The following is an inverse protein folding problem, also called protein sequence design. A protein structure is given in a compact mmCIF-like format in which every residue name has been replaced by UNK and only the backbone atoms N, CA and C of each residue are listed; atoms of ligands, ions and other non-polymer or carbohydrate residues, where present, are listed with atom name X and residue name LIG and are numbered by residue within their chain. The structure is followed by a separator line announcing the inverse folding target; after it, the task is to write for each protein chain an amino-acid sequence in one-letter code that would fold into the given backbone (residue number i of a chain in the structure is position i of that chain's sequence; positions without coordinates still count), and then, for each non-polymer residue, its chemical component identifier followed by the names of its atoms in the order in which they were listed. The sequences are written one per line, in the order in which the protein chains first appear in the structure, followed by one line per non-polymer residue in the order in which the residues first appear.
data_IF_024064498169
#
_entry.id   IF_024064498169
#
_cell.length_a   1.000
_cell.length_b   1.000
_cell.length_c   1.000
_cell.angle_alpha   90.00
_cell.angle_beta   90.00
_cell.angle_gamma   90.00
#
_symmetry.space_group_name_H-M   'P 1'
#
loop_
_entity.id
_entity.type
_entity.pdbx_description
1 polymer ?
#
# COMPACT_ATOMS: atom_id res chain seq x y z
N UNK A 1 29.52 22.39 -26.28
CA UNK A 1 28.63 21.51 -25.90
C UNK A 1 27.25 21.21 -27.11
N UNK A 2 27.05 20.83 -28.05
CA UNK A 2 26.38 20.53 -29.02
C UNK A 2 25.15 19.57 -27.97
N UNK A 3 23.86 20.34 -27.63
CA UNK A 3 22.69 19.76 -26.93
C UNK A 3 22.06 18.93 -28.43
N UNK A 4 21.99 17.69 -28.39
CA UNK A 4 21.55 16.91 -29.39
C UNK A 4 19.89 17.00 -29.03
N UNK A 5 18.74 17.57 -29.76
CA UNK A 5 17.55 17.48 -29.31
C UNK A 5 17.43 15.39 -29.10
N UNK A 6 17.92 14.43 -29.56
CA UNK A 6 18.26 13.31 -29.47
C UNK A 6 18.39 12.88 -27.91
N UNK A 7 19.04 13.70 -27.23
CA UNK A 7 19.23 14.12 -25.96
C UNK A 7 18.74 14.64 -24.87
N UNK A 8 17.98 15.88 -25.71
CA UNK A 8 17.33 16.52 -24.63
C UNK A 8 15.54 16.11 -24.51
N UNK A 9 15.57 15.30 -23.40
CA UNK A 9 14.59 14.79 -22.79
C UNK A 9 13.49 15.64 -21.62
N UNK A 10 12.95 16.22 -22.09
CA UNK A 10 11.60 17.34 -21.58
C UNK A 10 10.56 16.20 -20.83
N UNK A 11 10.95 15.92 -19.62
CA UNK A 11 9.58 15.24 -18.84
C UNK A 11 8.45 16.01 -18.57
N UNK A 12 7.75 15.15 -19.19
CA UNK A 12 6.07 15.37 -19.22
C UNK A 12 5.39 16.34 -17.88
N UNK A 13 5.13 17.46 -17.62
CA UNK A 13 4.55 17.88 -16.25
C UNK A 13 3.30 17.54 -16.03
N UNK A 14 2.65 17.52 -14.76
CA UNK A 14 1.55 16.52 -14.28
C UNK A 14 0.58 16.66 -15.19
N UNK A 15 0.42 17.96 -15.71
CA UNK A 15 -1.38 18.30 -16.46
C UNK A 15 -0.80 16.95 -17.87
N UNK A 16 0.12 17.24 -18.36
CA UNK A 16 0.23 16.60 -19.46
C UNK A 16 0.50 14.79 -19.48
N UNK A 17 0.93 14.44 -18.36
CA UNK A 17 0.58 12.99 -17.92
C UNK A 17 -0.82 12.75 -17.76
N UNK A 18 -1.06 13.58 -16.69
CA UNK A 18 -3.02 13.02 -16.77
C UNK A 18 -3.56 12.62 -17.81
N UNK A 19 -3.75 13.82 -18.67
CA UNK A 19 -4.62 13.39 -19.81
C UNK A 19 -4.00 12.50 -21.18
N UNK A 20 -2.72 11.70 -21.35
CA UNK A 20 -1.79 11.16 -22.24
C UNK A 20 -2.06 9.66 -21.12
N UNK A 21 -2.08 9.69 -20.05
CA UNK A 21 -2.45 8.46 -19.10
C UNK A 21 -4.38 7.88 -19.10
N UNK A 22 -5.35 9.34 -18.47
CA UNK A 22 -6.78 9.17 -18.73
C UNK A 22 -6.46 8.71 -19.92
N UNK A 23 -6.62 9.22 -21.44
CA UNK A 23 -6.82 9.14 -22.77
C UNK A 23 -6.00 7.73 -23.30
N UNK A 24 -5.21 7.19 -22.86
CA UNK A 24 -4.67 5.94 -22.87
C UNK A 24 -4.86 4.84 -22.06
N UNK A 25 -5.49 4.93 -21.00
CA UNK A 25 -6.66 4.41 -20.30
C UNK A 25 -7.68 3.92 -20.96
N UNK A 26 -8.53 5.16 -21.42
CA UNK A 26 -10.30 4.65 -21.61
C UNK A 26 -9.21 4.04 -23.42
N UNK A 27 -8.61 3.99 -24.09
CA UNK A 27 -7.86 3.56 -25.23
C UNK A 27 -7.92 1.44 -25.13
N UNK A 28 -7.01 1.68 -23.78
CA UNK A 28 -6.53 0.42 -23.48
C UNK A 28 -7.41 -0.45 -22.80
N UNK A 29 -8.92 0.12 -22.08
CA UNK A 29 -9.19 -0.69 -20.94
C UNK A 29 -11.01 -0.72 -21.30
N UNK A 30 -11.11 0.87 -21.89
CA UNK A 30 -12.48 1.43 -21.82
C UNK A 30 -13.25 -0.35 -23.02
N UNK A 31 -14.67 -0.20 -22.23
CA UNK A 31 -15.75 -1.25 -23.00
C UNK A 31 -16.19 -0.25 -23.81
N UNK A 32 -15.87 -0.27 -25.30
CA UNK A 32 -16.94 0.61 -26.25
C UNK A 32 -18.05 0.06 -26.17
N UNK A 33 -18.60 -1.72 -26.26
CA UNK A 33 -19.77 -2.03 -26.45
C UNK A 33 -21.00 -1.76 -25.75
N UNK A 34 -20.47 -1.37 -23.95
CA UNK A 34 -21.07 -1.26 -22.99
C UNK A 34 -20.58 -0.23 -22.31
N UNK A 35 -20.64 1.21 -22.62
CA UNK A 35 -20.19 2.58 -21.94
C UNK A 35 -20.23 2.81 -20.69
N UNK A 36 -21.95 2.60 -20.05
CA UNK A 36 -22.07 2.45 -18.78
C UNK A 36 -22.00 1.58 -17.97
N UNK A 37 -20.53 0.54 -18.43
CA UNK A 37 -20.56 -0.50 -17.10
C UNK A 37 -19.75 -0.21 -15.50
N UNK A 38 -20.25 -0.94 -14.98
CA UNK A 38 -19.40 -0.47 -13.64
C UNK A 38 -17.89 -0.53 -13.61
N UNK A 39 -17.40 -1.72 -14.60
CA UNK A 39 -16.15 -1.52 -14.90
C UNK A 39 -15.71 -0.20 -15.25
N UNK A 40 -15.99 0.25 -16.46
CA UNK A 40 -15.76 1.69 -17.34
C UNK A 40 -15.61 2.63 -15.96
N UNK A 41 -16.70 2.96 -15.53
CA UNK A 41 -17.21 3.86 -14.04
C UNK A 41 -15.71 3.70 -13.32
N UNK A 42 -15.37 2.45 -12.68
CA UNK A 42 -14.28 2.20 -12.24
C UNK A 42 -13.16 2.37 -12.28
N UNK A 43 -13.11 2.51 -13.91
CA UNK A 43 -11.72 2.83 -14.33
C UNK A 43 -11.61 4.14 -14.61
N UNK A 44 -12.72 5.09 -14.50
CA UNK A 44 -12.55 6.92 -14.84
C UNK A 44 -12.67 7.34 -13.28
N UNK A 45 -13.15 6.81 -12.20
CA UNK A 45 -13.12 6.73 -11.12
C UNK A 45 -11.28 7.03 -10.38
N UNK A 46 -10.61 6.21 -11.03
CA UNK A 46 -9.51 6.11 -10.40
C UNK A 46 -8.73 7.32 -10.89
N UNK A 47 -9.26 8.12 -11.86
CA UNK A 47 -8.52 9.47 -12.20
C UNK A 47 -9.44 10.85 -11.26
N UNK A 48 -10.29 10.14 -10.92
CA UNK A 48 -10.68 10.97 -9.47
C UNK A 48 -9.80 11.70 -8.59
N UNK A 49 -8.46 11.32 -8.30
CA UNK A 49 -7.79 11.97 -7.21
C UNK A 49 -7.00 12.81 -8.25
N UNK A 50 -6.85 13.16 -9.04
CA UNK A 50 -5.90 13.63 -10.04
C UNK A 50 -6.11 15.57 -9.73
N UNK A 51 -7.76 15.72 -10.42
CA UNK A 51 -8.04 17.10 -9.99
C UNK A 51 -7.43 17.49 -8.79
N UNK A 52 -7.47 16.80 -7.68
CA UNK A 52 -7.12 17.10 -6.29
C UNK A 52 -5.38 17.23 -5.91
N UNK A 53 -4.65 16.56 -6.96
CA UNK A 53 -3.73 16.66 -6.87
C UNK A 53 -3.01 17.95 -7.56
N UNK A 54 -3.48 18.36 -8.96
CA UNK A 54 -3.41 19.38 -9.38
C UNK A 54 -3.90 20.78 -8.85
N UNK A 55 -4.95 20.84 -8.12
CA UNK A 55 -4.83 21.93 -7.16
C UNK A 55 -4.36 21.84 -6.38
N UNK A 56 -3.71 21.39 -5.68
CA UNK A 56 -2.44 20.98 -4.63
C UNK A 56 -1.17 21.87 -5.45
N UNK A 57 -0.78 21.39 -6.20
CA UNK A 57 0.12 21.88 -6.97
C UNK A 57 0.18 23.33 -7.28
N UNK A 58 -1.38 23.64 -8.22
CA UNK A 58 -1.23 25.18 -8.42
C UNK A 58 -1.47 25.88 -7.35
N UNK A 59 -1.52 25.36 -5.98
CA UNK A 59 -1.41 26.00 -4.55
C UNK A 59 -0.62 26.59 -3.97
N UNK A 60 0.38 25.29 -4.14
CA UNK A 60 1.96 25.33 -3.88
C UNK A 60 2.55 26.29 -4.85
N UNK A 61 2.65 26.63 -6.57
CA UNK A 61 3.04 27.56 -7.10
C UNK A 61 2.72 28.53 -6.46
N UNK A 62 1.30 28.61 -6.71
CA UNK A 62 1.04 30.05 -5.80
C UNK A 62 1.67 30.48 -4.69
N UNK A 63 1.78 30.01 -3.36
CA UNK A 63 1.99 30.42 -2.17
C UNK A 63 3.61 30.07 -2.81
N UNK A 64 4.36 30.11 -3.34
CA UNK A 64 6.03 29.92 -3.87
C UNK A 64 6.05 31.49 -4.30
N UNK A 65 5.15 31.82 -5.01
CA UNK A 65 4.80 33.75 -5.42
C UNK A 65 4.45 34.83 -4.60
N UNK A 66 3.43 34.45 -3.71
CA UNK A 66 2.58 34.96 -2.50
C UNK A 66 2.48 34.00 -1.63
N UNK A 67 2.73 34.09 0.20
CA UNK A 67 2.85 33.40 1.02
C UNK A 67 1.18 33.46 1.23
N UNK A 68 0.26 34.24 1.04
CA UNK A 68 -1.33 33.96 1.43
C UNK A 68 -1.79 33.55 0.16
N UNK A 69 -1.17 33.68 -1.17
CA UNK A 69 -1.89 32.55 -2.16
C UNK A 69 -2.00 31.37 -2.32
N UNK A 70 -2.63 30.81 -2.95
CA UNK A 70 -3.36 30.10 -2.81
C UNK A 70 -3.90 29.04 -1.94
N UNK A 71 -4.42 30.02 -0.44
CA UNK A 71 -5.25 29.45 0.38
C UNK A 71 -6.56 28.52 -0.20
N UNK A 72 -7.38 28.91 -0.95
CA UNK A 72 -8.64 28.50 -1.39
C UNK A 72 -8.50 27.19 -1.66
N UNK A 73 -7.47 27.19 -2.90
CA UNK A 73 -6.99 26.44 -3.93
C UNK A 73 -6.53 24.74 -3.25
N UNK A 74 -5.79 25.52 -2.07
CA UNK A 74 -5.44 24.03 -1.26
C UNK A 74 -6.39 23.37 -0.73
N UNK A 75 -7.13 24.49 0.59
CA UNK A 75 -8.49 23.33 0.93
C UNK A 75 -9.47 22.78 0.20
N UNK A 76 -9.59 23.40 -1.29
CA UNK A 76 -10.53 22.55 -2.38
C UNK A 76 -9.32 21.43 -2.70
N UNK A 77 -8.40 21.52 -2.98
CA UNK A 77 -7.70 20.20 -3.33
C UNK A 77 -7.59 19.19 -2.64
N UNK A 78 -7.41 19.75 -0.87
CA UNK A 78 -7.33 18.56 -0.11
C UNK A 78 -9.32 17.89 -0.14
N UNK A 79 -10.25 18.93 0.14
CA UNK A 79 -11.01 18.21 -0.02
C UNK A 79 -11.83 17.74 -1.13
N UNK A 80 -11.37 17.85 -2.28
CA UNK A 80 -11.71 17.03 -3.47
C UNK A 80 -11.10 15.68 -3.37
N UNK A 81 -9.65 15.47 -2.97
CA UNK A 81 -9.20 14.50 -2.74
C UNK A 81 -9.92 13.12 -1.71
N UNK A 82 -10.22 13.95 -0.69
CA UNK A 82 -11.41 13.55 0.41
C UNK A 82 -12.35 12.51 -0.36
N UNK A 83 -13.12 13.55 -1.30
CA UNK A 83 -14.40 13.08 -1.85
C UNK A 83 -13.85 12.18 -2.62
N UNK A 84 -13.12 12.00 -2.85
CA UNK A 84 -12.44 11.04 -3.98
C UNK A 84 -12.01 9.55 -2.89
N UNK A 85 -11.33 10.05 -2.06
CA UNK A 85 -11.37 8.71 -1.07
C UNK A 85 -13.17 8.42 -0.30
N UNK A 86 -13.73 9.09 -0.53
CA UNK A 86 -14.98 8.87 0.24
C UNK A 86 -15.55 7.86 -0.98
N UNK A 87 -15.93 8.70 -2.34
CA UNK A 87 -16.24 7.19 -3.26
C UNK A 87 -15.42 5.90 -3.02
N UNK A 88 -14.44 6.13 -3.02
CA UNK A 88 -13.41 4.36 -3.09
C UNK A 88 -13.86 3.95 -1.37
N UNK A 89 -13.90 4.32 -0.62
CA UNK A 89 -14.48 4.14 0.44
C UNK A 89 -15.71 3.12 0.48
N UNK A 90 -16.39 3.89 0.03
CA UNK A 90 -17.73 3.47 -0.18
C UNK A 90 -18.53 2.08 -1.26
N UNK A 91 -17.31 2.41 -2.25
CA UNK A 91 -17.17 1.79 -3.48
C UNK A 91 -16.55 0.14 -2.96
N UNK A 92 -15.33 0.35 -1.75
CA UNK A 92 -14.97 -1.36 -1.32
C UNK A 92 -16.31 -1.61 -0.02
N UNK A 93 -16.82 -1.02 0.24
CA UNK A 93 -17.62 -1.54 0.73
C UNK A 93 -19.11 -2.15 -0.01
N UNK A 94 -19.20 -1.41 -0.91
CA UNK A 94 -20.27 -1.70 -2.20
C UNK A 94 -19.81 -3.42 -2.85
N UNK A 95 -18.40 -3.44 -2.93
CA UNK A 95 -17.61 -4.40 -2.89
C UNK A 95 -17.54 -5.95 -2.13
N UNK A 96 -18.00 -5.43 -1.21
CA UNK A 96 -18.64 -6.61 -0.11
C UNK A 96 -19.69 -7.50 -0.80
N UNK A 97 -20.94 -7.00 -1.34
CA UNK A 97 -22.05 -7.44 -1.65
C UNK A 97 -22.10 -8.00 -3.44
N UNK A 98 -20.84 -7.64 -3.74
CA UNK A 98 -21.15 -7.35 -5.20
C UNK A 98 -21.03 -9.30 -5.99
N UNK A 99 -21.62 -9.98 -6.19
CA UNK A 99 -21.38 -11.19 -6.39
C UNK A 99 -20.63 -11.22 -8.10
N UNK A 100 -21.52 -10.38 -9.02
CA UNK A 100 -21.35 -10.81 -10.52
C UNK A 100 -20.47 -9.90 -11.07
N UNK A 101 -19.52 -9.61 -11.54
CA UNK A 101 -18.76 -8.75 -12.71
C UNK A 101 -18.72 -8.91 -13.84
N UNK A 102 -18.63 -7.80 -15.02
CA UNK A 102 -18.44 -8.48 -16.26
C UNK A 102 -16.67 -9.25 -16.18
N UNK A 103 -15.76 -9.88 -17.28
CA UNK A 103 -14.90 -10.45 -17.31
C UNK A 103 -14.45 -9.25 -18.10
N UNK A 104 -13.17 -8.80 -17.55
CA UNK A 104 -12.12 -7.92 -17.89
C UNK A 104 -11.56 -8.64 -19.31
N UNK A 105 -11.49 -7.71 -20.20
CA UNK A 105 -10.35 -7.69 -21.32
C UNK A 105 -10.06 -6.72 -21.94
N UNK A 106 -8.68 -6.36 -21.72
CA UNK A 106 -8.04 -5.12 -22.57
C UNK A 106 -8.29 -5.10 -24.55
N UNK A 107 -8.27 -3.81 -24.56
CA UNK A 107 -8.49 -3.42 -26.52
C UNK A 107 -6.84 -4.04 -27.08
N UNK A 108 -5.99 -4.47 -25.90
CA UNK A 108 -4.63 -4.79 -26.44
C UNK A 108 -4.08 -6.23 -26.69
N UNK A 109 -3.39 -6.66 -27.54
CA UNK A 109 -3.28 -8.16 -27.16
C UNK A 109 -2.07 -8.57 -25.84
N UNK A 110 -1.90 -9.80 -24.94
CA UNK A 110 -1.21 -9.44 -23.87
C UNK A 110 0.13 -9.15 -24.15
N UNK A 111 0.65 -9.96 -25.25
CA UNK A 111 2.44 -9.40 -25.90
C UNK A 111 2.58 -8.02 -25.47
N UNK A 112 1.13 -7.00 -26.71
CA UNK A 112 1.69 -5.62 -26.45
C UNK A 112 1.12 -5.18 -25.37
N UNK A 113 0.04 -5.37 -24.55
CA UNK A 113 -0.12 -4.42 -23.46
C UNK A 113 1.04 -4.71 -22.09
N UNK A 114 1.97 -6.21 -22.13
CA UNK A 114 3.42 -6.73 -21.54
C UNK A 114 4.36 -5.77 -22.21
N UNK A 115 4.87 -5.45 -23.20
CA UNK A 115 5.61 -4.65 -23.46
C UNK A 115 5.43 -3.52 -23.22
N UNK A 116 4.13 -2.89 -23.48
CA UNK A 116 3.52 -1.73 -23.07
C UNK A 116 3.85 -1.11 -21.97
N UNK A 117 3.44 -1.99 -20.62
CA UNK A 117 3.97 -2.02 -19.10
C UNK A 117 5.11 -1.76 -18.52
N UNK A 118 6.54 -2.94 -19.43
CA UNK A 118 7.62 -2.95 -19.85
C UNK A 118 8.41 -1.32 -20.15
N UNK A 119 7.86 -0.83 -21.54
CA UNK A 119 8.09 0.89 -21.84
C UNK A 119 8.00 1.33 -20.42
N UNK A 120 6.66 1.59 -19.96
CA UNK A 120 6.08 2.47 -19.21
C UNK A 120 6.82 2.36 -17.83
N UNK A 121 7.47 1.01 -17.43
CA UNK A 121 8.39 0.99 -16.16
C UNK A 121 9.73 1.68 -16.75
N UNK A 122 10.34 1.23 -17.89
CA UNK A 122 11.65 2.20 -17.93
C UNK A 122 11.58 3.45 -18.00
N UNK A 123 10.43 4.10 -18.84
CA UNK A 123 10.06 5.45 -18.91
C UNK A 123 10.03 6.37 -17.80
N UNK A 124 9.26 5.54 -16.43
CA UNK A 124 8.79 6.47 -15.00
C UNK A 124 10.68 6.05 -14.13
N UNK A 125 11.00 5.28 -14.56
CA UNK A 125 12.79 5.17 -14.07
C UNK A 125 13.47 5.63 -14.45
N UNK A 126 13.58 6.05 -15.83
CA UNK A 126 13.99 7.51 -16.33
C UNK A 126 13.53 8.86 -15.68
N UNK A 127 12.10 9.00 -15.53
CA UNK A 127 11.28 9.85 -14.64
C UNK A 127 12.22 10.39 -13.20
N UNK A 128 12.30 8.78 -12.72
CA UNK A 128 12.72 9.19 -11.59
C UNK A 128 14.45 9.43 -11.40
N UNK A 129 15.02 8.66 -12.38
CA UNK A 129 16.47 9.59 -12.38
C UNK A 129 16.64 10.74 -12.77
N UNK A 130 15.97 11.84 -13.75
CA UNK A 130 16.49 12.38 -14.21
C UNK A 130 15.84 14.04 -13.61
N UNK A 131 14.44 13.51 -12.73
CA UNK A 131 14.36 14.53 -12.23
C UNK A 131 15.14 15.55 -10.71
N UNK A 132 15.93 16.56 -11.43
CA UNK A 132 16.55 17.06 -10.11
C UNK A 132 15.93 17.23 -9.37
N UNK A 133 14.93 17.54 -9.00
CA UNK A 133 13.99 17.80 -7.59
C UNK A 133 12.83 17.13 -8.15
N UNK A 134 11.91 16.32 -6.81
CA UNK A 134 10.32 16.14 -7.27
C UNK A 134 9.54 17.28 -7.22
N UNK A 135 8.71 17.25 -8.42
CA UNK A 135 7.70 18.44 -8.62
C UNK A 135 6.78 18.61 -7.10
N UNK A 136 6.91 17.17 -6.72
CA UNK A 136 5.73 17.16 -5.36
C UNK A 136 6.78 16.88 -4.08
N UNK A 137 6.41 17.89 -2.55
CA UNK A 137 7.21 17.75 -1.69
C UNK A 137 6.42 16.23 -1.07
N UNK A 138 7.85 15.56 -0.98
CA UNK A 138 7.36 14.29 0.19
C UNK A 138 6.34 14.45 1.05
N UNK A 139 5.14 13.01 0.96
CA UNK A 139 3.85 13.09 1.79
C UNK A 139 4.26 12.43 2.61
N UNK A 140 4.49 13.15 4.03
CA UNK A 140 4.58 12.30 5.33
C UNK A 140 5.83 12.24 5.98
N UNK A 141 6.31 11.79 6.75
CA UNK A 141 7.47 12.27 7.26
C UNK A 141 7.78 10.63 7.03
N UNK A 142 9.29 10.02 6.70
CA UNK A 142 10.47 9.28 6.28
C UNK A 142 10.13 8.10 7.61
N UNK A 143 9.45 6.87 8.17
CA UNK A 143 10.19 6.14 9.00
C UNK A 143 11.35 6.08 9.39
N UNK A 144 11.63 6.00 10.47
CA UNK A 144 13.46 6.37 11.19
C UNK A 144 14.16 5.09 10.84
N UNK A 145 12.97 3.88 10.66
CA UNK A 145 13.82 2.47 10.09
C UNK A 145 14.10 2.28 8.42
N UNK A 146 13.28 3.27 8.04
CA UNK A 146 13.38 3.51 6.22
C UNK A 146 14.71 4.45 5.34
N UNK A 147 14.38 5.61 6.64
CA UNK A 147 15.79 6.32 6.63
C UNK A 147 17.37 5.79 6.98
N UNK A 148 17.29 4.75 8.20
CA UNK A 148 18.27 4.01 8.57
C UNK A 148 18.83 3.21 7.56
N UNK A 149 17.96 2.66 6.91
CA UNK A 149 17.70 1.63 5.75
C UNK A 149 18.69 2.15 4.57
N UNK A 150 18.18 3.55 4.09
CA UNK A 150 18.18 4.50 2.56
C UNK A 150 20.28 5.03 3.00
N UNK A 151 20.24 4.77 4.12
CA UNK A 151 21.71 5.99 4.95
C UNK A 151 22.98 4.88 4.37
N UNK A 152 22.28 3.40 5.35
CA UNK A 152 22.92 1.79 5.52
C UNK A 152 23.68 1.27 3.68
N UNK A 153 22.49 1.61 3.31
CA UNK A 153 22.89 1.07 1.70
C UNK A 153 23.76 2.09 0.99
N UNK A 154 23.75 4.02 1.24
CA UNK A 154 24.30 4.61 0.78
C UNK A 154 25.86 4.07 1.39
N UNK A 155 25.66 3.71 2.03
CA UNK A 155 27.51 3.40 2.64
C UNK A 155 27.79 2.34 2.05
N UNK A 156 27.48 1.56 1.79
CA UNK A 156 27.63 0.37 1.08
C UNK A 156 27.77 0.66 -0.06
N UNK A 157 27.29 1.70 -0.89
CA UNK A 157 27.41 2.45 -2.74
C UNK A 157 28.84 2.72 -2.66
N UNK A 158 28.74 3.61 -1.66
CA UNK A 158 30.22 4.73 -1.28
C UNK A 158 31.54 3.65 -0.80
N UNK A 159 30.94 2.36 -0.70
CA UNK A 159 32.37 1.49 -0.28
C UNK A 159 32.71 1.52 1.10
N UNK A 160 32.40 2.39 1.98
CA UNK A 160 32.62 2.89 3.30
C UNK A 160 34.12 4.29 2.98
N UNK A 161 34.11 5.03 1.67
CA UNK A 161 34.83 5.59 1.68
C UNK A 161 34.34 6.97 2.14
N UNK A 162 35.10 7.93 2.89
CA UNK A 162 34.57 9.58 3.06
C UNK A 162 34.39 9.99 1.95
N UNK A 163 33.20 10.23 1.72
CA UNK A 163 32.60 10.99 0.50
C UNK A 163 32.15 13.05 1.37
N UNK A 164 32.57 13.70 0.46
CA UNK A 164 32.33 14.65 0.73
C UNK A 164 30.75 15.00 0.48
N UNK A 165 30.33 16.54 1.70
CA UNK A 165 28.24 16.35 1.93
C UNK A 165 28.01 16.21 0.48
N UNK A 166 28.45 17.02 -0.65
CA UNK A 166 27.44 16.75 -1.67
C UNK A 166 27.66 15.78 -2.36
N UNK A 167 28.24 14.92 -2.78
CA UNK A 167 28.55 13.78 -3.30
C UNK A 167 27.58 12.62 -2.48
N UNK A 168 27.47 13.15 -1.00
CA UNK A 168 26.88 11.98 0.20
C UNK A 168 25.35 12.38 -0.10
N UNK A 169 24.75 13.76 -0.13
CA UNK A 169 23.92 13.54 -0.38
C UNK A 169 23.40 13.38 -1.72
N UNK A 170 23.84 13.41 -2.77
CA UNK A 170 23.54 13.18 -4.35
C UNK A 170 23.21 11.24 -3.61
N UNK A 171 24.41 10.91 -3.50
CA UNK A 171 24.10 9.05 -3.26
C UNK A 171 22.76 8.72 -2.76
N UNK A 172 22.20 9.24 -1.59
CA UNK A 172 21.57 9.25 -0.96
C UNK A 172 20.18 9.38 -1.61
N UNK A 173 20.33 10.42 -2.33
CA UNK A 173 18.91 10.94 -3.22
C UNK A 173 19.13 9.34 -4.80
N UNK A 174 20.20 8.89 -5.05
CA UNK A 174 20.27 8.04 -6.03
C UNK A 174 19.85 6.37 -5.43
N UNK A 175 20.37 6.22 -4.29
CA UNK A 175 19.74 4.98 -3.54
C UNK A 175 18.40 5.29 -3.38
N UNK A 176 17.73 6.17 -2.36
CA UNK A 176 16.33 6.20 -2.31
C UNK A 176 15.61 6.20 -3.41
N UNK A 177 15.91 6.52 -4.78
CA UNK A 177 15.26 6.43 -5.86
C UNK A 177 15.66 4.88 -6.45
N UNK A 178 16.44 4.29 -5.95
CA UNK A 178 16.88 3.24 -6.62
C UNK A 178 15.80 1.77 -5.87
N UNK A 179 15.86 2.45 -4.29
CA UNK A 179 15.20 1.45 -3.81
C UNK A 179 13.73 1.76 -3.88
N UNK A 180 13.27 2.77 -3.94
CA UNK A 180 11.80 3.19 -4.34
C UNK A 180 11.05 2.27 -6.36
N UNK A 181 11.92 2.49 -6.87
CA UNK A 181 12.03 1.70 -8.06
C UNK A 181 12.03 0.03 -7.78
N UNK A 182 12.47 -0.31 -7.06
CA UNK A 182 12.56 -1.82 -6.64
C UNK A 182 11.57 -1.85 -6.15
N UNK A 183 10.54 -1.15 -4.67
CA UNK A 183 9.46 -0.89 -4.31
C UNK A 183 8.42 -1.06 -5.75
N UNK A 184 8.43 -0.04 -6.81
CA UNK A 184 7.45 -0.14 -7.66
C UNK A 184 7.36 -1.72 -8.48
N UNK A 185 8.41 -2.03 -8.72
CA UNK A 185 8.58 -3.43 -9.40
C UNK A 185 8.33 -4.28 -8.69
N UNK A 186 8.30 -4.55 -7.36
CA UNK A 186 7.62 -4.93 -6.46
C UNK A 186 6.06 -5.33 -6.13
N UNK A 187 5.50 -3.99 -6.17
CA UNK A 187 4.03 -4.16 -6.83
C UNK A 187 3.71 -4.37 -8.20
N UNK A 188 4.26 -4.24 -8.90
CA UNK A 188 3.65 -4.51 -10.92
C UNK A 188 3.91 -5.76 -10.55
N UNK A 189 4.99 -6.57 -10.30
CA UNK A 189 4.81 -8.48 -10.00
C UNK A 189 4.24 -9.03 -9.29
N UNK A 190 3.74 -8.03 -8.34
CA UNK A 190 2.58 -8.54 -7.15
C UNK A 190 1.19 -8.63 -8.07
N UNK A 191 1.21 -7.91 -8.47
CA UNK A 191 -0.12 -7.64 -9.23
C UNK A 191 -0.14 -8.58 -10.41
N UNK A 192 0.92 -8.62 -11.02
CA UNK A 192 0.79 -9.89 -12.41
C UNK A 192 0.63 -11.31 -11.81
N UNK A 193 1.69 -11.68 -10.44
CA UNK A 193 1.06 -12.97 -9.65
C UNK A 193 0.16 -12.97 -9.07
N UNK A 194 -0.52 -11.92 -8.80
CA UNK A 194 -2.28 -11.82 -8.14
C UNK A 194 -2.95 -12.40 -9.48
N UNK A 195 -3.27 -11.79 -10.32
CA UNK A 195 -4.18 -12.23 -11.72
C UNK A 195 -3.52 -13.96 -11.95
N UNK A 196 -2.31 -14.03 -12.51
CA UNK A 196 -1.76 -14.99 -12.77
C UNK A 196 -1.95 -16.32 -11.96
N UNK A 197 -1.68 -15.85 -10.82
CA UNK A 197 -1.60 -17.31 -9.98
C UNK A 197 -3.30 -17.71 -9.17
N UNK A 198 -3.71 -16.82 -8.72
CA UNK A 198 -4.87 -16.46 -7.71
C UNK A 198 -5.99 -16.37 -8.78
N UNK A 199 -6.17 -15.04 -9.56
CA UNK A 199 -7.41 -15.18 -10.65
C UNK A 199 -7.52 -15.95 -11.76
N UNK A 200 -6.48 -16.88 -11.93
CA UNK A 200 -5.84 -18.02 -12.89
C UNK A 200 -5.87 -17.35 -14.52
N UNK A 201 -5.97 -15.96 -14.73
CA UNK A 201 -5.70 -14.92 -15.37
C UNK A 201 -4.44 -14.43 -16.16
N UNK A 202 -3.94 -14.40 -17.02
CA UNK A 202 -2.82 -13.69 -17.13
C UNK A 202 -2.72 -12.18 -17.11
N UNK A 203 -4.05 -12.24 -18.34
CA UNK A 203 -4.49 -10.73 -19.12
C UNK A 203 -4.76 -9.91 -17.87
N UNK A 204 -5.56 -10.33 -17.25
CA UNK A 204 -5.76 -9.57 -15.96
C UNK A 204 -4.46 -9.29 -15.02
N UNK A 205 -3.95 -9.89 -14.91
CA UNK A 205 -2.44 -9.73 -14.27
C UNK A 205 -1.58 -8.35 -15.15
N UNK A 206 -1.44 -8.38 -16.21
CA UNK A 206 -0.77 -7.47 -17.31
C UNK A 206 -1.54 -6.15 -16.68
N UNK A 207 -2.75 -6.62 -17.18
CA UNK A 207 -3.68 -5.34 -17.18
C UNK A 207 -3.64 -4.43 -16.07
N UNK A 208 -3.36 -5.06 -14.82
CA UNK A 208 -3.26 -4.34 -13.52
C UNK A 208 -1.97 -3.86 -13.22
N UNK A 209 -1.32 -4.79 -13.64
CA UNK A 209 0.53 -4.21 -13.92
C UNK A 209 0.06 -2.71 -14.82
N UNK A 210 0.22 -2.63 -15.76
CA UNK A 210 0.00 -1.33 -16.56
C UNK A 210 -0.65 -0.31 -16.56
N UNK A 211 -1.55 -0.47 -15.82
CA UNK A 211 -2.55 -0.10 -15.22
C UNK A 211 -1.90 1.08 -13.60
N UNK A 212 -1.13 0.51 -13.36
CA UNK A 212 -0.93 0.75 -12.21
C UNK A 212 0.32 2.18 -12.53
N UNK A 213 1.34 1.56 -13.32
CA UNK A 213 2.13 2.24 -14.00
C UNK A 213 1.47 3.57 -15.00
N UNK A 214 -0.04 3.58 -15.44
CA UNK A 214 -0.26 4.21 -15.58
C UNK A 214 -0.70 5.10 -15.29
N UNK A 215 -1.22 5.21 -13.75
CA UNK A 215 -1.96 6.16 -12.82
C UNK A 215 -1.11 7.09 -12.44
N UNK A 216 -1.64 8.31 -12.76
CA UNK A 216 -0.51 9.59 -12.71
C UNK A 216 0.07 9.77 -10.82
N UNK A 217 -0.58 9.27 -9.75
CA UNK A 217 -0.13 9.39 -8.66
C UNK A 217 0.83 8.79 -8.27
N UNK A 218 1.31 7.70 -9.20
CA UNK A 218 2.23 6.27 -9.21
C UNK A 218 3.62 7.33 -9.65
N UNK A 219 3.22 8.04 -10.94
CA UNK A 219 3.93 9.06 -11.35
C UNK A 219 4.60 10.37 -10.71
N UNK A 220 3.64 10.91 -9.81
CA UNK A 220 3.55 11.87 -8.88
C UNK A 220 4.88 11.77 -7.91
N UNK A 221 4.47 10.48 -7.24
CA UNK A 221 5.16 9.86 -6.09
C UNK A 221 6.37 8.97 -6.63
N UNK A 222 6.62 8.65 -7.46
CA UNK A 222 7.97 7.21 -7.87
C UNK A 222 9.31 7.56 -7.00
N UNK A 223 8.93 8.52 -6.06
CA UNK A 223 10.83 8.49 -5.21
C UNK A 223 10.02 8.23 -4.05
N UNK A 224 8.93 7.84 -3.52
CA UNK A 224 8.39 7.91 -2.26
C UNK A 224 8.43 6.53 -1.66
N UNK A 225 9.51 6.52 -1.29
CA UNK A 225 10.00 4.82 -0.69
C UNK A 225 9.39 3.96 0.19
N UNK A 226 8.83 5.28 1.37
CA UNK A 226 8.03 4.90 2.43
C UNK A 226 6.39 3.77 2.14
N UNK A 227 6.03 4.84 0.99
CA UNK A 227 4.58 4.52 0.58
C UNK A 227 4.70 3.55 -0.38
N UNK A 228 5.32 3.31 -1.44
CA UNK A 228 5.85 1.88 -2.22
C UNK A 228 6.19 0.76 -1.69
N UNK A 229 6.67 0.96 -0.19
CA UNK A 229 7.15 -0.15 0.33
C UNK A 229 5.50 -0.62 1.30
N UNK A 230 5.30 -0.06 1.48
CA UNK A 230 3.98 -0.13 2.32
C UNK A 230 3.16 -0.91 1.29
N UNK A 231 2.65 -0.22 -0.03
CA UNK A 231 2.41 -0.80 -0.98
C UNK A 231 2.40 -2.48 -1.57
N UNK A 232 3.78 -2.53 -1.80
CA UNK A 232 4.22 -3.38 -1.74
C UNK A 232 3.90 -4.95 -0.87
N UNK A 233 4.34 -4.21 0.20
CA UNK A 233 4.33 -5.51 2.14
C UNK A 233 2.63 -6.28 1.75
N UNK A 234 1.62 -4.85 1.70
CA UNK A 234 0.25 -5.13 1.84
C UNK A 234 -0.21 -6.00 0.57
N UNK A 235 0.56 -5.59 -0.71
CA UNK A 235 -0.41 -6.32 -1.98
C UNK A 235 0.39 -8.34 -1.73
N UNK A 236 1.88 -8.04 -1.47
CA UNK A 236 2.44 -9.51 -1.18
C UNK A 236 2.02 -10.32 -0.19
N UNK A 237 1.13 -9.92 0.79
CA UNK A 237 0.77 -10.73 1.96
C UNK A 237 -0.60 -11.11 1.12
N UNK A 238 -1.08 -10.01 0.61
CA UNK A 238 -2.44 -10.84 -0.42
C UNK A 238 -1.79 -11.60 -1.14
N UNK A 239 -1.02 -11.84 -1.85
CA UNK A 239 -0.84 -12.71 -2.71
C UNK A 239 -0.11 -13.77 -2.10
N UNK A 240 0.27 -13.97 -0.59
CA UNK A 240 0.91 -14.73 0.36
C UNK A 240 -0.73 -15.39 1.00
N UNK A 241 -1.62 -15.12 0.67
CA UNK A 241 -3.03 -14.90 1.70
C UNK A 241 -3.02 -16.48 1.98
N UNK A 242 -2.52 -17.70 1.52
CA UNK A 242 -2.51 -19.17 1.24
C UNK A 242 -1.91 -19.51 2.28
N UNK A 243 -0.66 -18.35 3.01
CA UNK A 243 0.25 -19.11 3.60
C UNK A 243 0.30 -17.69 5.09
N UNK A 244 -0.51 -18.28 6.03
CA UNK A 244 -0.85 -17.04 7.02
C UNK A 244 0.62 -16.60 8.10
N UNK A 245 1.51 -16.96 8.21
CA UNK A 245 2.55 -17.16 8.85
C UNK A 245 3.43 -15.98 7.90
N UNK A 246 3.65 -16.24 6.39
CA UNK A 246 4.07 -15.08 5.73
C UNK A 246 3.60 -13.85 5.15
N UNK A 247 1.85 -14.09 5.44
CA UNK A 247 1.08 -12.93 5.48
C UNK A 247 1.46 -12.49 6.61
N UNK A 248 1.36 -12.60 7.76
CA UNK A 248 1.52 -12.46 8.60
C UNK A 248 2.87 -11.55 9.26
N UNK A 249 3.73 -12.38 8.47
CA UNK A 249 5.37 -11.66 8.19
C UNK A 249 5.20 -10.57 7.54
N UNK A 250 4.80 -10.52 6.29
CA UNK A 250 4.83 -9.09 5.28
C UNK A 250 3.80 -8.15 5.76
N UNK A 251 2.78 -8.13 6.62
CA UNK A 251 1.80 -7.20 7.04
C UNK A 251 2.81 -6.47 8.83
N UNK A 252 3.27 -7.56 9.27
CA UNK A 252 4.35 -6.92 10.16
C UNK A 252 5.67 -6.21 10.21
N UNK A 253 5.77 -6.67 9.04
CA UNK A 253 7.26 -5.72 8.66
C UNK A 253 6.78 -4.16 7.95
N UNK A 254 5.36 -4.30 7.38
CA UNK A 254 4.67 -3.32 7.10
C UNK A 254 4.38 -2.38 8.10
N UNK A 255 4.02 -2.98 9.32
CA UNK A 255 3.67 -2.09 10.45
C UNK A 255 4.50 -1.55 10.75
N UNK A 256 5.57 -2.61 11.40
CA UNK A 256 6.65 -1.96 12.18
C UNK A 256 7.78 -0.95 10.97
N UNK A 257 7.50 -0.79 10.06
CA UNK A 257 7.95 0.11 9.33
C UNK A 257 7.13 1.29 9.18
N UNK A 258 6.08 1.49 8.92
CA UNK A 258 4.95 2.72 8.48
C UNK A 258 3.94 2.77 9.55
N UNK A 259 3.69 2.15 10.49
CA UNK A 259 2.69 2.21 11.47
C UNK A 259 1.17 1.80 11.37
N UNK A 260 0.78 2.73 10.57
CA UNK A 260 -1.18 2.16 9.95
C UNK A 260 -0.86 0.95 9.32
N UNK A 261 -0.50 -0.27 9.17
CA UNK A 261 -0.32 -1.45 8.28
C UNK A 261 -1.03 -2.10 9.99
N UNK A 262 -0.68 -1.72 11.02
CA UNK A 262 -1.20 -2.05 12.44
C UNK A 262 -2.53 -2.17 12.19
N UNK A 263 -3.36 -1.21 11.58
CA UNK A 263 -4.69 -1.46 11.89
C UNK A 263 -5.35 -2.00 11.01
N UNK A 264 -4.65 -3.28 10.25
CA UNK A 264 -4.96 -3.91 9.51
C UNK A 264 -5.49 -5.31 9.96
N UNK A 265 -4.52 -5.37 11.24
CA UNK A 265 -4.68 -6.79 12.28
C UNK A 265 -6.13 -7.40 12.55
N UNK A 266 -7.19 -6.55 12.89
CA UNK A 266 -8.30 -6.94 13.06
C UNK A 266 -9.15 -7.75 12.20
N UNK A 267 -9.17 -7.01 10.91
CA UNK A 267 -9.58 -7.52 9.55
C UNK A 267 -9.09 -9.39 9.26
N UNK A 268 -7.60 -9.22 9.43
CA UNK A 268 -7.21 -9.50 8.90
C UNK A 268 -6.97 -11.25 9.83
N UNK A 269 -7.05 -10.69 11.25
CA UNK A 269 -7.15 -12.01 12.22
C UNK A 269 -8.67 -12.56 12.08
N UNK A 270 -9.54 -11.75 11.95
CA UNK A 270 -10.69 -12.37 10.97
C UNK A 270 -10.77 -13.18 10.00
N UNK A 271 -10.43 -12.60 8.72
CA UNK A 271 -9.93 -13.61 7.46
C UNK A 271 -9.67 -14.75 7.64
N UNK A 272 -8.36 -15.17 9.01
CA UNK A 272 -8.13 -16.60 9.10
C UNK A 272 -8.89 -16.95 10.93
N UNK A 273 -9.78 -16.11 11.13
CA UNK A 273 -10.36 -16.94 12.11
C UNK A 273 -10.49 -18.70 11.47
N UNK A 274 -10.66 -19.20 12.85
CA UNK A 274 -10.24 -20.97 12.38
C UNK A 274 -10.25 -22.02 11.88
N UNK A 275 -8.93 -20.95 10.47
CA UNK A 275 -8.22 -21.32 9.33
C UNK A 275 -7.05 -20.70 9.91
N UNK A 276 -6.45 -20.49 10.92
CA UNK A 276 -4.95 -20.37 11.00
C UNK A 276 -4.90 -18.95 11.68
N UNK A 277 -5.49 -18.39 12.48
CA UNK A 277 -5.67 -17.01 13.14
C UNK A 277 -4.13 -16.84 13.84
N UNK A 278 -4.13 -17.80 14.59
CA UNK A 278 -2.76 -17.76 15.45
C UNK A 278 -0.96 -18.21 15.01
N UNK A 279 -1.14 -18.60 13.54
CA UNK A 279 -0.15 -18.44 12.73
C UNK A 279 0.43 -17.66 11.91
N UNK A 280 -1.01 -17.11 11.68
CA UNK A 280 -0.95 -15.27 11.10
C UNK A 280 -0.40 -14.17 12.19
N UNK A 281 -0.49 -14.49 13.73
CA UNK A 281 -0.29 -13.35 14.70
C UNK A 281 0.44 -14.06 14.91
N UNK A 282 1.28 -14.78 15.06
CA UNK A 282 2.99 -15.14 15.62
C UNK A 282 3.50 -14.22 14.58
N UNK A 283 3.87 -14.84 13.11
CA UNK A 283 4.15 -13.85 11.88
C UNK A 283 4.23 -12.79 12.15
N UNK A 284 3.09 -12.06 11.76
CA UNK A 284 2.66 -10.68 12.32
C UNK A 284 3.45 -9.96 13.62
N UNK A 285 3.15 -10.64 14.84
CA UNK A 285 4.46 -9.94 15.82
C UNK A 285 5.46 -10.14 16.00
N UNK A 286 5.98 -11.39 15.16
CA UNK A 286 7.57 -11.32 15.32
C UNK A 286 7.90 -10.65 14.80
N UNK A 287 7.14 -10.35 12.99
CA UNK A 287 8.18 -9.02 12.21
C UNK A 287 8.02 -7.82 12.71
N UNK A 288 6.58 -7.53 13.21
CA UNK A 288 6.52 -6.15 14.07
C UNK A 288 7.96 -6.18 14.76
N UNK A 289 7.84 -6.68 15.59
CA UNK A 289 8.67 -6.72 17.14
C UNK A 289 10.10 -6.38 16.29
N UNK A 290 11.01 -7.41 15.21
CA UNK A 290 11.95 -7.41 14.89
C UNK A 290 12.33 -5.96 14.12
N UNK A 291 10.75 -5.39 13.25
CA UNK A 291 11.34 -4.16 12.64
C UNK A 291 10.98 -3.16 13.44
N UNK A 292 10.41 -3.51 15.00
CA UNK A 292 10.34 -1.89 15.93
C UNK A 292 11.85 -2.14 16.48
N UNK A 293 12.55 -3.21 17.01
CA UNK A 293 13.81 -3.50 17.64
C UNK A 293 14.81 -2.42 16.56
N UNK A 294 14.62 -2.80 14.94
CA UNK A 294 15.53 -2.36 14.29
C UNK A 294 15.66 -0.67 14.19
N UNK A 295 14.00 -0.36 14.29
CA UNK A 295 13.85 1.04 14.48
C UNK A 295 14.44 1.74 15.72
N UNK A 296 14.59 1.21 16.81
CA UNK A 296 14.77 1.80 18.12
C UNK A 296 16.62 1.60 18.19
N UNK A 297 17.13 0.62 17.75
CA UNK A 297 18.53 0.35 17.85
C UNK A 297 19.14 1.56 16.84
N UNK A 298 18.64 1.85 16.03
CA UNK A 298 19.11 2.83 14.56
C UNK A 298 18.94 4.42 15.85
N UNK A 299 17.48 4.30 16.72
CA UNK A 299 17.22 5.51 17.10
C UNK A 299 18.08 5.64 18.47
N UNK A 300 18.82 4.39 19.21
CA UNK A 300 19.52 4.31 20.48
C UNK A 300 21.23 4.66 19.93
N UNK A 301 21.92 4.20 18.80
CA UNK A 301 23.27 4.49 17.86
C UNK A 301 23.12 6.09 17.72
N UNK A 302 21.81 6.66 17.25
CA UNK A 302 21.82 7.83 16.76
C UNK A 302 22.07 8.95 17.90
N UNK A 303 21.98 8.37 19.14
CA UNK A 303 21.55 8.83 20.07
C UNK A 303 20.26 9.83 20.49
N UNK A 304 19.33 9.40 20.06
CA UNK A 304 18.39 9.65 19.59
C UNK A 304 17.30 9.49 21.06
N UNK A 305 17.52 8.25 21.37
CA UNK A 305 16.43 7.23 22.24
C UNK A 305 16.87 7.58 23.88
N UNK A 306 15.99 8.05 24.49
CA UNK A 306 14.51 7.92 24.68
C UNK A 306 13.66 8.78 24.10
N UNK A 307 14.75 10.19 24.00
CA UNK A 307 13.79 11.69 23.17
C UNK A 307 12.59 11.77 22.13
N UNK A 308 13.32 10.88 20.94
CA UNK A 308 12.89 11.14 19.43
C UNK A 308 11.76 10.12 19.76
N UNK A 309 11.47 9.06 20.54
CA UNK A 309 10.25 7.99 20.78
C UNK A 309 9.25 9.31 21.59
N UNK A 310 9.76 9.40 22.44
CA UNK A 310 9.16 11.09 22.91
C UNK A 310 7.97 11.79 22.30
N UNK A 311 9.17 12.49 21.27
CA UNK A 311 8.76 13.47 20.53
C UNK A 311 7.82 12.55 19.56
N UNK A 312 8.00 11.42 19.02
CA UNK A 312 6.55 10.73 17.61
C UNK A 312 5.78 10.61 19.01
N UNK A 313 5.95 9.96 20.15
CA UNK A 313 4.33 10.25 20.75
C UNK A 313 3.92 11.24 21.32
N UNK A 314 4.36 12.27 21.09
CA UNK A 314 3.57 13.59 21.07
C UNK A 314 3.36 14.44 19.96
N UNK A 315 3.31 13.79 18.99
CA UNK A 315 3.07 14.41 17.41
C UNK A 315 1.58 14.86 17.10
N UNK A 316 1.65 15.95 16.71
CA UNK A 316 -0.16 16.25 16.84
C UNK A 316 -0.89 15.66 15.45
N UNK A 317 0.08 15.28 14.52
CA UNK A 317 -0.20 14.50 13.43
C UNK A 317 -0.73 13.55 13.63
N UNK A 318 -0.63 12.60 14.14
CA UNK A 318 -1.84 11.06 14.66
C UNK A 318 -2.51 10.89 15.98
N UNK A 319 -2.25 12.71 16.73
CA UNK A 319 -3.20 12.98 18.15
C UNK A 319 -4.40 13.64 17.54
N UNK A 320 -5.62 13.24 17.67
CA UNK A 320 -6.52 14.10 16.94
C UNK A 320 -6.93 15.31 18.09
N UNK A 321 -6.70 15.01 19.20
CA UNK A 321 -6.84 16.10 20.07
C UNK A 321 -6.19 16.89 20.97
N UNK A 322 -5.27 17.12 19.62
CA UNK A 322 -3.54 18.36 19.54
C UNK A 322 -4.25 19.06 18.64
N UNK A 323 -3.96 20.43 18.48
CA UNK A 323 -4.00 20.91 17.14
C UNK A 323 -3.08 20.59 15.85
N UNK A 324 -3.41 20.67 14.70
CA UNK A 324 -2.87 20.48 13.98
C UNK A 324 -1.66 21.19 13.44
N UNK A 325 -0.08 20.87 13.25
CA UNK A 325 0.44 21.91 12.88
C UNK A 325 1.13 21.72 11.11
N UNK A 326 0.67 20.16 11.27
CA UNK A 326 0.94 20.05 9.73
C UNK A 326 -0.06 20.49 8.99
N UNK A 327 0.16 20.35 7.42
CA UNK A 327 -0.76 21.06 6.10
C UNK A 327 -1.47 19.78 5.86
N UNK A 328 -2.81 20.47 6.03
CA UNK A 328 -3.79 19.16 5.49
C UNK A 328 -5.37 20.43 5.92
N UNK A 329 -6.52 19.75 5.05
CA UNK A 329 -7.77 19.91 5.42
C UNK A 329 -8.12 20.65 7.15
N UNK A 330 -7.26 19.85 7.78
CA UNK A 330 -7.64 19.99 9.12
C UNK A 330 -6.65 21.67 10.32
N UNK A 331 -5.75 21.49 9.38
CA UNK A 331 -4.89 23.37 9.46
C UNK A 331 -5.97 24.43 9.67
N UNK A 332 -7.04 24.32 9.85
CA UNK A 332 -8.17 25.61 9.87
C UNK A 332 -8.23 25.88 10.94
N UNK A 333 -9.42 26.82 11.38
CA UNK A 333 -9.91 26.94 12.49
C UNK A 333 -11.45 26.22 12.83
N UNK A 334 -11.19 25.40 12.45
CA UNK A 334 -11.96 24.00 12.22
C UNK A 334 -11.90 22.59 13.09
N UNK A 335 -10.40 22.41 13.40
CA UNK A 335 -9.53 21.17 13.07
C UNK A 335 -10.23 20.45 14.05
N UNK A 336 -11.11 20.73 15.42
CA UNK A 336 -11.62 20.09 16.60
C UNK A 336 -12.89 19.21 15.66
N UNK A 337 -13.52 19.15 14.50
CA UNK A 337 -14.18 18.67 13.98
C UNK A 337 -13.42 16.48 13.36
N UNK A 338 -11.95 17.11 14.13
CA UNK A 338 -11.02 15.42 13.39
C UNK A 338 -11.42 14.76 14.58
N UNK A 339 -11.96 14.96 15.68
CA UNK A 339 -11.84 13.92 17.16
C UNK A 339 -13.29 13.09 16.70
N UNK A 340 -14.19 13.81 16.62
CA UNK A 340 -15.80 12.96 15.94
C UNK A 340 -14.87 12.02 14.53
N UNK A 341 -14.47 12.28 13.37
CA UNK A 341 -14.20 11.68 12.47
C UNK A 341 -13.23 11.04 12.90
N UNK A 342 -12.16 10.35 13.88
CA UNK A 342 -10.97 9.80 14.32
C UNK A 342 -11.63 8.56 15.36
N UNK A 343 -12.73 9.00 15.78
CA UNK A 343 -13.85 8.29 17.20
C UNK A 343 -14.77 7.30 15.87
N UNK A 344 -15.32 8.19 14.83
CA UNK A 344 -16.09 7.42 13.79
C UNK A 344 -15.12 5.76 13.19
N UNK A 345 -13.80 6.51 12.95
CA UNK A 345 -12.76 5.39 12.57
C UNK A 345 -12.06 4.54 13.39
N UNK A 346 -12.13 4.80 14.25
CA UNK A 346 -11.60 4.00 15.47
C UNK A 346 -12.80 2.60 15.58
N UNK A 347 -13.98 3.10 16.14
CA UNK A 347 -15.05 1.91 15.92
C UNK A 347 -14.90 1.30 14.71
N UNK A 348 -14.61 1.70 13.62
CA UNK A 348 -14.79 0.89 12.59
C UNK A 348 -13.98 0.31 12.61
N UNK A 349 -12.44 0.71 12.90
CA UNK A 349 -11.14 -0.17 13.05
C UNK A 349 -11.39 -1.52 14.04
N UNK A 350 -12.14 -1.09 15.13
CA UNK A 350 -12.54 -2.13 15.98
C UNK A 350 -13.36 -2.83 15.90
N UNK A 351 -14.61 -3.18 15.10
CA UNK A 351 -15.48 -3.55 14.89
C UNK A 351 -15.25 -4.33 13.56
N UNK A 352 -14.62 -4.18 13.03
CA UNK A 352 -13.86 -4.72 11.75
C UNK A 352 -13.47 -6.12 11.53
N UNK A 353 -13.53 -6.46 12.81
CA UNK A 353 -13.18 -8.22 13.59
C UNK A 353 -14.35 -8.71 13.03
N UNK A 354 -15.88 -7.88 13.63
CA UNK A 354 -16.77 -8.43 13.90
C UNK A 354 -17.61 -8.43 12.61
N UNK A 355 -17.67 -7.23 12.10
CA UNK A 355 -18.27 -6.85 10.70
C UNK A 355 -17.52 -5.96 9.99
N UNK A 356 -17.57 -5.96 8.86
CA UNK A 356 -18.46 -7.23 7.68
C UNK A 356 -17.65 -8.40 7.86
N UNK A 357 -18.18 -9.71 7.03
CA UNK A 357 -18.04 -10.84 7.13
C UNK A 357 -17.14 -10.94 6.36
N UNK A 358 -15.44 -11.15 6.52
CA UNK A 358 -14.53 -11.45 5.71
C UNK A 358 -14.18 -12.84 5.09
N UNK A 359 -14.31 -13.25 4.48
CA UNK A 359 -14.18 -14.75 4.61
C UNK A 359 -13.18 -15.12 2.93
N UNK A 360 -13.18 -14.08 2.03
CA UNK A 360 -12.78 -14.15 0.96
C UNK A 360 -11.79 -13.19 0.31
N UNK A 361 -10.57 -13.78 -0.05
CA UNK A 361 -9.03 -12.52 -0.51
C UNK A 361 -9.54 -11.61 -1.14
N UNK A 362 -11.17 -11.00 -1.76
CA UNK A 362 -11.36 -10.13 -2.43
C UNK A 362 -12.24 -9.07 -1.44
N UNK A 363 -13.16 -10.03 -0.24
CA UNK A 363 -13.55 -9.38 0.96
C UNK A 363 -11.87 -8.43 1.99
N UNK A 364 -11.02 -9.63 2.09
CA UNK A 364 -9.42 -8.85 2.88
C UNK A 364 -9.06 -7.58 2.08
N UNK A 365 -8.91 -7.67 0.70
CA UNK A 365 -8.35 -6.91 -0.14
C UNK A 365 -9.45 -5.35 0.18
N UNK A 366 -10.20 -5.70 -0.19
CA UNK A 366 -11.29 -4.58 0.11
C UNK A 366 -11.40 -3.74 1.46
N UNK A 367 -11.45 -4.65 2.39
CA UNK A 367 -11.57 -4.00 3.60
C UNK A 367 -10.19 -3.50 4.19
N UNK A 368 -9.20 -4.19 3.91
CA UNK A 368 -7.77 -3.48 4.37
C UNK A 368 -7.77 -2.69 3.05
N UNK A 369 -8.05 -2.17 1.87
CA UNK A 369 -8.57 -1.01 1.22
C UNK A 369 -9.04 0.66 1.70
N UNK A 370 -10.09 -0.01 2.45
CA UNK A 370 -11.21 0.61 3.25
C UNK A 370 -10.72 1.49 4.63
N UNK A 371 -10.02 0.15 5.31
CA UNK A 371 -9.06 0.82 6.24
C UNK A 371 -8.11 1.78 5.94
N UNK A 372 -7.27 1.89 5.06
CA UNK A 372 -6.16 2.33 4.33
C UNK A 372 -6.65 3.88 4.42
N UNK A 373 -7.86 4.20 3.58
CA UNK A 373 -8.87 5.10 2.93
C UNK A 373 -8.96 5.49 3.90
N UNK A 374 -9.60 4.79 5.31
CA UNK A 374 -10.24 5.74 6.17
C UNK A 374 -9.46 6.63 6.86
N UNK A 375 -8.36 6.25 7.14
CA UNK A 375 -6.71 7.09 7.78
C UNK A 375 -6.80 8.75 6.94
N UNK A 376 -7.23 8.52 5.73
CA UNK A 376 -7.22 9.90 4.96
C UNK A 376 -7.53 10.66 5.65
N UNK A 377 -9.16 10.66 6.30
CA UNK A 377 -9.85 11.37 6.81
C UNK A 377 -9.65 12.41 7.96
N UNK A 378 -8.91 11.38 9.14
CA UNK A 378 -8.59 11.92 10.41
C UNK A 378 -6.76 12.21 10.45
N UNK A 379 -6.20 11.77 9.43
CA UNK A 379 -4.71 11.91 9.74
C UNK A 379 -4.95 13.32 9.33
N UNK A 380 -3.61 14.31 10.29
CA UNK A 380 -3.79 15.52 10.19
C UNK A 380 -2.02 16.18 9.10
N UNK A 381 -1.19 15.36 8.62
CA UNK A 381 -0.22 15.20 7.86
C UNK A 381 -1.30 14.65 6.57
N UNK A 382 -1.32 15.66 5.71
CA UNK A 382 -1.39 15.77 4.48
C UNK A 382 -2.52 14.60 3.62
N UNK A 383 -3.66 14.63 4.74
CA UNK A 383 -4.79 13.41 4.77
C UNK A 383 -5.15 13.04 3.19
N UNK A 384 -5.54 12.42 2.39
CA UNK A 384 -5.81 12.52 0.68
C UNK A 384 -4.59 12.34 -0.12
N UNK A 385 -3.46 12.29 0.10
CA UNK A 385 -2.27 12.47 -0.50
C UNK A 385 -1.63 10.96 -0.57
N UNK A 386 -1.95 10.29 0.58
CA UNK A 386 -1.34 8.89 0.41
C UNK A 386 -2.02 7.93 -0.14
N UNK A 387 -2.75 7.94 -1.57
CA UNK A 387 -2.99 7.29 -1.98
C UNK A 387 -2.60 5.85 -2.66
N UNK A 388 -1.35 6.23 -2.97
CA UNK A 388 -0.54 5.10 -3.27
C UNK A 388 -0.54 3.78 -2.01
N UNK A 389 -0.63 4.35 -0.94
CA UNK A 389 -0.79 2.60 -0.22
C UNK A 389 -1.82 1.89 -0.11
N UNK A 390 -2.85 2.50 -0.77
CA UNK A 390 -4.11 1.41 -1.34
C UNK A 390 -4.37 1.06 -3.00
N UNK A 391 -3.63 1.98 -3.47
CA UNK A 391 -3.94 1.79 -5.30
C UNK A 391 -3.85 -0.11 -5.80
N UNK A 392 -2.94 -0.43 -5.03
CA UNK A 392 -3.07 -1.97 -5.23
C UNK A 392 -4.08 -2.85 -5.36
N UNK A 393 -4.64 -2.27 -3.84
CA UNK A 393 -5.27 -3.18 -3.35
C UNK A 393 -6.92 -2.53 -3.92
N UNK A 394 -7.09 -1.53 -4.42
CA UNK A 394 -7.85 -0.98 -5.73
C UNK A 394 -7.93 -1.65 -6.94
N UNK A 395 -7.08 -1.36 -7.69
CA UNK A 395 -6.51 -2.09 -9.02
C UNK A 395 -7.03 -3.96 -8.68
N UNK A 396 -6.85 -4.29 -7.14
CA UNK A 396 -7.47 -5.78 -7.28
C UNK A 396 -8.88 -5.83 -7.17
N UNK A 397 -9.39 -4.70 -6.76
CA UNK A 397 -11.21 -4.59 -6.42
C UNK A 397 -12.01 -4.17 -8.21
N UNK A 398 -11.08 -3.50 -8.94
CA UNK A 398 -11.22 -3.31 -10.02
C UNK A 398 -11.78 -3.96 -11.34
N UNK A 399 -10.33 -4.95 -11.13
CA UNK A 399 -9.86 -6.15 -12.02
C UNK A 399 -10.05 -7.55 -11.53
N UNK A 400 -10.91 -7.37 -10.66
CA UNK A 400 -11.62 -8.64 -10.26
C UNK A 400 -12.24 -9.63 -11.01
N UNK A 401 -12.26 -11.08 -11.58
CA UNK A 401 -13.13 -11.40 -12.03
C UNK A 401 -14.00 -11.78 -10.98
N UNK A 402 -15.07 -12.38 -11.72
CA UNK A 402 -16.45 -12.42 -11.51
C UNK A 402 -16.53 -13.89 -10.50
N UNK A 403 -15.60 -14.97 -10.61
CA UNK A 403 -16.05 -16.01 -9.92
C UNK A 403 -14.64 -16.84 -9.07
N UNK A 404 -14.37 -15.87 -8.28
CA UNK A 404 -13.13 -16.12 -7.41
C UNK A 404 -13.80 -16.32 -5.93
N UNK A 405 -13.66 -16.94 -5.38
CA UNK A 405 -13.90 -17.92 -4.03
C UNK A 405 -12.43 -18.19 -3.58
N UNK A 406 -11.89 -17.00 -3.54
CA UNK A 406 -10.48 -17.45 -3.19
C UNK A 406 -10.93 -17.51 -1.33
N UNK A 407 -10.37 -18.52 -0.61
CA UNK A 407 -10.78 -18.71 0.96
C UNK A 407 -9.14 -18.78 1.35
N UNK A 408 -9.33 -18.82 2.31
CA UNK A 408 -7.96 -19.03 3.31
C UNK A 408 -8.21 -20.73 3.60
N UNK A 409 -6.76 -21.45 3.13
CA UNK A 409 -6.76 -22.68 3.29
C UNK A 409 -7.48 -23.49 4.96
N UNK A 410 -8.33 -24.16 4.62
CA UNK A 410 -8.76 -24.97 5.66
C UNK A 410 -6.83 -25.37 6.37
N UNK A 411 -7.25 -26.20 7.88
CA UNK A 411 -6.33 -26.57 8.50
C UNK A 411 -6.75 -28.04 8.36
N UNK A 412 -5.42 -28.17 7.74
CA UNK A 412 -5.85 -29.70 7.83
C UNK A 412 -5.53 -30.55 8.70
N UNK A 413 -6.66 -31.67 8.99
CA UNK A 413 -6.45 -32.16 10.47
C UNK A 413 -5.30 -33.04 10.51
N UNK A 414 -5.11 -32.47 11.89
CA UNK A 414 -3.39 -33.50 12.17
C UNK A 414 -2.23 -33.36 11.91
N UNK A 415 -1.97 -31.77 11.51
CA UNK A 415 -0.86 -30.75 11.51
C UNK A 415 -0.68 -29.81 12.43
N UNK A 416 -1.87 -29.55 13.45
CA UNK A 416 -1.49 -28.64 14.48
C UNK A 416 -0.59 -29.54 15.55
N UNK A 417 0.27 -28.13 16.21
CA UNK A 417 1.52 -28.38 17.16
C UNK A 417 0.74 -28.68 18.37
N UNK A 418 -0.79 -28.35 18.80
CA UNK A 418 -1.75 -29.06 19.72
C UNK A 418 -2.05 -30.61 19.31
N UNK A 419 -2.31 -30.77 18.16
CA UNK A 419 -2.53 -32.47 17.98
C UNK A 419 -0.84 -33.14 17.97
N UNK A 420 0.27 -32.29 17.88
CA UNK A 420 1.58 -32.99 17.87
C UNK A 420 1.62 -33.26 19.24
N UNK A 421 1.49 -31.95 20.43
CA UNK A 421 1.66 -32.38 21.57
C UNK A 421 0.78 -33.06 22.28
N UNK A 422 -0.74 -32.95 21.92
CA UNK A 422 -1.35 -33.67 22.41
C UNK A 422 -1.35 -35.49 22.48
N UNK A 423 -0.79 -36.10 21.09
CA UNK A 423 -0.18 -37.07 20.47
C UNK A 423 0.91 -37.14 21.39
N UNK A 424 2.16 -36.31 21.49
CA UNK A 424 3.27 -36.77 21.67
C UNK A 424 2.71 -36.71 23.68
N UNK A 425 2.34 -36.13 24.32
CA UNK A 425 1.71 -36.32 25.47
C UNK A 425 1.13 -37.79 25.94
N UNK A 426 0.02 -38.21 24.99
CA UNK A 426 -1.00 -39.11 24.99
C UNK A 426 -0.10 -40.82 24.75
N UNK A 427 1.37 -40.53 24.26
CA UNK A 427 2.25 -41.26 23.53
C UNK A 427 2.91 -41.67 24.89
N UNK A 428 3.27 -40.59 25.09
CA UNK A 428 4.25 -40.80 26.96
C UNK A 428 3.53 -41.19 28.00
N UNK A 429 2.17 -40.58 27.85
CA UNK A 429 1.29 -41.51 29.11
C UNK A 429 1.51 -42.96 28.64
N UNK A 430 0.89 -43.29 27.78
CA UNK A 430 0.76 -45.33 27.16
C UNK A 430 2.24 -45.68 27.42
N UNK A 431 3.43 -44.63 27.09
CA UNK A 431 4.90 -45.56 27.42
C UNK A 431 4.57 -46.30 28.82
N UNK A 432 4.18 -45.15 29.42
CA UNK A 432 4.51 -45.04 31.19
C UNK A 432 3.41 -46.23 31.77
N UNK A 433 2.37 -46.04 31.51
CA UNK A 433 1.34 -46.98 32.00
C UNK A 433 1.35 -48.41 31.39
N UNK A 434 2.21 -49.05 30.48
CA UNK A 434 1.84 -50.42 30.62
C UNK A 434 0.96 -50.93 29.77
N UNK A 435 0.09 -50.23 29.23
CA UNK A 435 -1.08 -51.08 28.69
C UNK A 435 -0.87 -51.68 27.13
N UNK A 436 -1.03 -52.76 27.22
CA UNK A 436 -1.28 -53.86 26.08
C UNK A 436 -2.02 -53.29 24.98
N UNK A 437 -1.91 -54.18 23.69
CA UNK A 437 -2.41 -53.45 22.57
C UNK A 437 -3.75 -54.16 22.39
N UNK A 438 -4.92 -53.28 22.11
CA UNK A 438 -6.18 -54.18 21.97
C UNK A 438 -5.80 -55.13 20.55
N UNK A 439 -6.71 -55.90 20.48
CA UNK A 439 -6.69 -57.20 19.53
C UNK A 439 -6.86 -56.59 18.26
N UNK A 440 -6.18 -56.85 17.06
CA UNK A 440 -6.51 -56.53 15.69
C UNK A 440 -7.98 -56.35 15.32
N UNK A 441 -8.34 -55.69 14.71
CA UNK A 441 -9.86 -56.39 14.36
C UNK A 441 -9.76 -56.95 12.96
N UNK A 442 -9.52 -57.80 12.42
CA UNK A 442 -9.50 -58.72 11.02
C UNK A 442 -10.61 -58.16 10.30
N UNK A 443 -10.11 -58.02 8.95
CA UNK A 443 -10.76 -57.78 7.87
C UNK A 443 -11.64 -56.14 7.37
#
# INVERSE_FOLDING_TARGET
MFASIFLEFHLPNSTTWFFFSFFLTVALFFQFSRPFSLRNWDLIALFSFVPGFLLLQEANQSAAADPQGGAGERVFGYAWLLSASLYWLVRCFLDLTAVRRPVFRSNLTIPGLAWFGIALFVCLTVVAVRRPADAWEPVGRPPVAVTGVTEGAAVVVAKGEPVDPEHWAELRVWTVRALAMLGHAAVITGLFFVGWRHFRDAETGVAMAAMYLLLPYTAYHISQLHHVLLAALTLWAVFAYRHPRLSGWLLGLAAGSTFFPVLLFPVWLRFYWQRGAWRFTIGFTVALLLSLAATLSVLWAAGYFPQGLSQVMHLADWQPWKRPTAESLWQGRNWAYRLPVFILYAVFVGTSFFWPPVRTMAHVSAMSAALLIGVQFWFADRGGLYVLWYTPLLLLIVFRPAATDLEPPLLAPGRGWGTRLAIGVWNRVRRKSGAAQPPALAA
#
